data_IF_696266216074
#
_entry.id   IF_696266216074
#
_cell.length_a   1.000
_cell.length_b   1.000
_cell.length_c   1.000
_cell.angle_alpha   90.00
_cell.angle_beta   90.00
_cell.angle_gamma   90.00
#
_symmetry.space_group_name_H-M   'P 1'
#
loop_
_entity.id
_entity.type
_entity.pdbx_description
1 polymer ?
#
# COMPACT_ATOMS: atom_id res chain seq x y z
N UNK A 1 -7.64 11.40 11.96
CA UNK A 1 -7.12 10.22 10.90
C UNK A 1 -7.18 8.64 11.09
N UNK A 2 -6.91 8.09 10.09
CA UNK A 2 -6.79 6.42 10.30
C UNK A 2 -5.38 6.03 11.35
N UNK A 3 -4.37 7.05 11.45
CA UNK A 3 -3.60 6.71 12.29
C UNK A 3 -3.84 7.18 13.73
N UNK A 4 -4.24 8.41 14.05
CA UNK A 4 -5.02 8.31 15.62
C UNK A 4 -5.92 7.45 16.08
N UNK A 5 -6.47 6.78 15.43
CA UNK A 5 -7.19 5.34 15.82
C UNK A 5 -6.37 4.42 15.80
N UNK A 6 -5.34 4.02 15.18
CA UNK A 6 -4.30 3.10 15.47
C UNK A 6 -2.92 3.64 16.48
N UNK A 7 -3.38 4.77 16.91
CA UNK A 7 -2.28 5.19 18.54
C UNK A 7 -3.15 4.95 19.58
N UNK A 8 -4.40 4.38 20.01
CA UNK A 8 -4.74 4.48 21.00
C UNK A 8 -4.53 3.35 21.38
N UNK A 9 -4.76 3.10 22.93
CA UNK A 9 -4.73 1.58 23.62
C UNK A 9 -5.26 0.71 23.20
N UNK A 10 -5.81 0.53 22.75
CA UNK A 10 -6.71 -1.11 22.89
C UNK A 10 -6.03 -1.19 21.19
N UNK A 11 -5.27 -0.09 20.61
CA UNK A 11 -4.83 -0.49 19.40
C UNK A 11 -3.24 -0.59 19.20
N UNK A 12 -2.63 0.32 19.69
CA UNK A 12 -1.05 0.54 19.48
C UNK A 12 -0.43 -0.80 20.46
N UNK A 13 0.59 -1.44 19.16
CA UNK A 13 1.39 -2.53 19.40
C UNK A 13 0.41 -3.90 19.38
N UNK A 14 -1.01 -3.92 19.18
CA UNK A 14 -1.58 -5.34 18.82
C UNK A 14 -1.97 -5.52 17.61
N UNK A 15 -1.34 -5.19 16.46
CA UNK A 15 -1.64 -5.44 15.16
C UNK A 15 -0.09 -6.26 15.03
N UNK A 16 -0.38 -7.53 14.95
CA UNK A 16 0.76 -8.43 15.14
C UNK A 16 1.22 -8.99 13.39
N UNK A 17 -0.26 -8.96 12.32
CA UNK A 17 0.08 -9.35 11.06
C UNK A 17 -0.75 -8.19 10.21
N UNK A 18 -0.49 -8.00 9.07
CA UNK A 18 -1.41 -7.24 8.16
C UNK A 18 -1.34 -7.99 6.82
N UNK A 19 -2.58 -8.21 6.46
CA UNK A 19 -2.77 -9.32 5.18
C UNK A 19 -3.59 -8.14 4.27
N UNK A 20 -2.98 -7.95 3.28
CA UNK A 20 -3.39 -7.14 2.09
C UNK A 20 -3.62 -7.62 0.61
N UNK A 21 -5.22 -8.32 0.39
CA UNK A 21 -5.40 -8.91 -0.62
C UNK A 21 -5.32 -7.69 -1.76
N UNK A 22 -4.71 -8.34 -2.68
CA UNK A 22 -4.21 -7.95 -4.29
C UNK A 22 -4.32 -9.03 -5.32
N UNK A 23 -5.18 -9.45 -5.16
CA UNK A 23 -6.04 -10.44 -6.41
C UNK A 23 -6.54 -9.36 -7.65
N UNK A 24 -7.53 -8.56 -7.35
CA UNK A 24 -7.92 -7.28 -8.18
C UNK A 24 -8.08 -6.12 -7.64
N UNK A 25 -6.71 -5.27 -7.22
CA UNK A 25 -6.92 -4.25 -6.98
C UNK A 25 -7.54 -3.18 -8.16
N UNK A 26 -7.46 -1.82 -7.52
CA UNK A 26 -8.03 -0.65 -8.03
C UNK A 26 -7.36 0.78 -8.56
N UNK A 27 -6.95 0.89 -9.62
CA UNK A 27 -5.77 1.49 -8.90
C UNK A 27 -5.92 3.37 -9.95
N UNK A 28 -7.47 3.48 -9.82
CA UNK A 28 -7.70 4.38 -10.16
C UNK A 28 -9.38 4.97 -9.56
N UNK A 29 -10.02 5.91 -8.83
CA UNK A 29 -10.77 6.52 -8.46
C UNK A 29 -11.36 5.58 -7.20
N UNK A 30 -12.52 5.39 -7.10
CA UNK A 30 -12.92 4.61 -5.78
C UNK A 30 -14.20 5.73 -5.29
N UNK A 31 -14.37 5.28 -4.04
CA UNK A 31 -15.40 4.09 -3.33
C UNK A 31 -15.67 2.78 -4.67
N UNK A 32 -16.78 2.92 -5.79
CA UNK A 32 -17.22 2.75 -6.45
C UNK A 32 -16.16 1.98 -7.62
N UNK A 33 -16.31 0.43 -7.97
CA UNK A 33 -15.25 0.14 -8.94
C UNK A 33 -15.21 0.39 -10.04
N UNK A 34 -14.50 0.64 -10.59
CA UNK A 34 -14.20 0.86 -12.16
C UNK A 34 -14.00 0.37 -12.76
N UNK A 35 -14.25 -0.82 -13.66
CA UNK A 35 -13.45 -2.05 -14.03
C UNK A 35 -12.60 -1.70 -15.04
N UNK A 36 -12.52 -0.56 -15.56
CA UNK A 36 -11.23 -0.12 -16.40
C UNK A 36 -10.08 0.35 -15.82
N UNK A 37 -10.12 0.35 -14.38
CA UNK A 37 -8.99 0.88 -13.52
C UNK A 37 -8.90 0.09 -12.48
N UNK A 38 -9.14 -1.76 -12.59
CA UNK A 38 -8.82 -3.07 -12.06
C UNK A 38 -7.81 -3.94 -13.21
N UNK A 39 -7.17 -4.47 -12.54
CA UNK A 39 -6.30 -5.83 -13.52
C UNK A 39 -5.98 -7.13 -12.30
N UNK A 40 -5.95 -8.18 -12.89
CA UNK A 40 -5.51 -9.91 -12.45
C UNK A 40 -3.94 -9.46 -11.55
N UNK A 41 -4.16 -8.79 -10.65
CA UNK A 41 -2.55 -8.75 -10.37
C UNK A 41 -2.15 -10.05 -9.31
N UNK A 42 -3.38 -11.02 -9.10
CA UNK A 42 -2.95 -12.18 -8.24
C UNK A 42 -1.99 -12.59 -7.50
N UNK A 43 -2.21 -11.59 -6.04
CA UNK A 43 -1.21 -11.58 -5.50
C UNK A 43 -1.41 -11.20 -4.01
N UNK A 44 -0.96 -11.64 -2.89
CA UNK A 44 -1.16 -11.40 -1.65
C UNK A 44 0.22 -10.38 -0.57
N UNK A 45 0.01 -9.64 -0.11
CA UNK A 45 1.16 -8.93 0.84
C UNK A 45 1.15 -8.99 2.12
N UNK A 46 1.95 -9.64 2.77
CA UNK A 46 1.67 -9.87 4.33
C UNK A 46 2.93 -9.34 4.96
N UNK A 47 2.96 -8.71 6.01
CA UNK A 47 3.57 -7.44 6.78
C UNK A 47 3.38 -7.95 8.08
N UNK A 48 4.12 -7.18 9.08
CA UNK A 48 4.36 -7.30 10.49
C UNK A 48 4.37 -5.47 10.69
N UNK A 49 4.42 -5.37 9.83
CA UNK A 49 4.45 -3.30 10.15
C UNK A 49 3.24 -2.94 8.78
N UNK A 50 2.69 -2.28 9.41
CA UNK A 50 0.87 -1.79 8.77
C UNK A 50 1.32 -0.65 7.91
N UNK A 51 2.70 0.23 8.58
CA UNK A 51 2.94 1.69 7.46
C UNK A 51 3.97 0.93 6.75
N UNK A 52 5.05 -0.11 6.34
CA UNK A 52 5.82 -0.75 5.77
C UNK A 52 4.43 -1.34 4.13
N UNK A 53 3.43 -1.77 5.10
CA UNK A 53 2.96 -2.60 3.99
C UNK A 53 1.99 -1.74 2.90
N UNK A 54 1.47 -0.71 3.32
CA UNK A 54 0.88 0.52 2.97
C UNK A 54 1.97 1.40 2.29
N UNK A 55 2.90 1.14 2.01
CA UNK A 55 4.33 2.06 1.42
C UNK A 55 4.57 1.12 0.21
N UNK A 56 4.39 -0.18 0.38
CA UNK A 56 4.66 -1.26 -0.80
C UNK A 56 3.65 -1.55 -1.64
N UNK A 57 1.89 -0.88 -1.31
CA UNK A 57 1.02 -1.21 -1.64
C UNK A 57 0.84 0.42 -3.29
N UNK A 58 1.72 1.38 -2.19
CA UNK A 58 1.60 2.68 -2.98
C UNK A 58 2.39 2.76 -4.07
N UNK A 59 3.70 2.06 -3.88
CA UNK A 59 4.51 2.23 -4.67
C UNK A 59 4.19 1.26 -6.18
N UNK A 60 3.57 -0.02 -5.68
CA UNK A 60 2.73 -0.99 -6.59
C UNK A 60 1.75 -0.25 -7.49
N UNK A 61 0.80 0.69 -6.83
CA UNK A 61 -0.38 1.16 -7.33
C UNK A 61 0.40 2.51 -8.30
N UNK A 62 1.15 2.99 -7.85
CA UNK A 62 2.21 3.97 -8.71
C UNK A 62 2.55 3.82 -10.21
N UNK A 63 2.89 2.36 -10.53
CA UNK A 63 3.96 1.79 -10.79
C UNK A 63 2.56 1.04 -11.93
N UNK A 64 1.59 0.71 -11.07
CA UNK A 64 0.49 0.44 -12.41
C UNK A 64 0.09 1.45 -13.16
N UNK A 65 -0.11 3.00 -12.41
CA UNK A 65 -0.84 4.21 -12.72
C UNK A 65 0.11 4.94 -13.81
N UNK A 66 1.62 4.67 -13.99
CA UNK A 66 2.92 4.68 -14.68
C UNK A 66 2.01 4.03 -16.06
N UNK A 67 2.02 3.05 -15.89
CA UNK A 67 2.31 1.88 -16.55
C UNK A 67 1.09 1.96 -17.42
N UNK A 68 -0.38 1.98 -16.85
CA UNK A 68 -1.51 2.25 -17.93
C UNK A 68 -1.54 3.67 -18.26
N UNK A 69 -1.19 4.70 -17.71
CA UNK A 69 -0.93 5.85 -18.99
C UNK A 69 0.03 5.71 -19.71
N UNK A 70 1.33 5.43 -19.84
CA UNK A 70 2.52 5.73 -20.26
C UNK A 70 3.54 6.86 -19.36
N UNK A 71 2.81 6.99 -18.90
CA UNK A 71 3.49 8.45 -17.82
C UNK A 71 3.48 8.40 -16.80
N UNK A 72 4.00 9.43 -15.91
CA UNK A 72 4.19 9.70 -14.54
C UNK A 72 2.24 10.02 -14.31
N UNK A 73 1.50 9.01 -13.67
CA UNK A 73 0.32 9.95 -13.23
C UNK A 73 -0.06 9.64 -11.66
N UNK A 74 0.41 10.66 -11.09
CA UNK A 74 0.56 11.14 -9.68
C UNK A 74 -1.04 10.45 -9.12
N UNK A 75 -0.84 10.23 -7.73
CA UNK A 75 -1.49 10.16 -6.98
C UNK A 75 -2.63 11.77 -6.47
N UNK A 76 -3.83 12.26 -6.71
CA UNK A 76 -4.65 12.90 -6.17
C UNK A 76 -5.66 12.90 -5.46
N UNK A 77 -6.08 12.93 -4.50
CA UNK A 77 -4.49 13.80 -3.63
C UNK A 77 -3.89 12.87 -3.13
N UNK A 78 -2.51 13.34 -3.23
CA UNK A 78 -1.21 12.71 -2.44
C UNK A 78 -1.81 11.64 -0.95
N UNK A 79 -1.15 10.99 -0.74
CA UNK A 79 -1.24 9.72 0.00
C UNK A 79 -0.58 10.26 1.82
N UNK A 80 -1.07 11.50 1.82
CA UNK A 80 -0.41 12.28 2.92
C UNK A 80 -0.57 11.53 4.36
N UNK A 81 -1.59 10.38 4.48
CA UNK A 81 -2.09 9.87 5.60
C UNK A 81 -0.81 8.67 5.91
N UNK A 82 0.05 8.03 4.87
CA UNK A 82 1.50 7.56 5.19
C UNK A 82 2.43 8.05 6.00
N UNK A 83 2.63 9.53 5.63
CA UNK A 83 3.60 10.30 6.08
C UNK A 83 3.48 10.72 7.21
N UNK A 84 2.03 11.20 7.94
CA UNK A 84 1.40 11.20 9.25
C UNK A 84 1.93 9.98 9.85
N UNK A 85 1.21 8.76 9.82
CA UNK A 85 1.79 7.48 10.18
C UNK A 85 3.01 7.28 10.21
N UNK A 86 3.79 7.15 9.46
CA UNK A 86 5.09 7.08 9.59
C UNK A 86 5.83 8.25 10.86
N UNK A 87 5.67 9.20 10.39
CA UNK A 87 6.61 10.26 11.20
C UNK A 87 6.17 10.92 12.50
N UNK A 88 4.70 11.29 12.66
CA UNK A 88 3.76 11.73 13.56
C UNK A 88 3.64 10.69 14.78
N UNK A 89 2.94 9.39 14.14
CA UNK A 89 2.36 8.83 15.06
C UNK A 89 3.40 7.29 15.60
N UNK A 90 4.04 6.98 14.55
CA UNK A 90 5.55 6.05 14.89
C UNK A 90 4.77 4.80 14.75
N UNK A 91 4.12 4.56 13.84
CA UNK A 91 3.63 3.23 13.85
C UNK A 91 3.88 2.00 12.79
N UNK A 92 5.10 2.53 12.20
CA UNK A 92 5.58 1.41 11.50
C UNK A 92 6.43 2.75 10.29
N UNK A 93 7.41 2.07 9.60
CA UNK A 93 8.57 2.70 8.61
C UNK A 93 7.75 3.09 6.69
N UNK A 94 8.07 3.92 6.82
CA UNK A 94 7.60 4.31 5.09
C UNK A 94 8.93 4.70 4.84
N UNK A 95 10.07 4.38 4.70
CA UNK A 95 11.38 4.41 4.44
C UNK A 95 12.12 2.95 3.82
N UNK A 96 12.27 3.59 2.00
CA UNK A 96 12.22 1.94 1.57
C UNK A 96 13.46 1.21 1.67
N UNK A 97 14.34 1.90 2.47
CA UNK A 97 15.76 1.61 2.76
C UNK A 97 15.98 0.91 4.17
N UNK A 98 14.87 0.76 4.33
CA UNK A 98 14.26 -0.52 5.87
C UNK A 98 13.18 -1.45 5.84
N UNK A 99 12.90 -1.41 4.59
CA UNK A 99 11.57 -2.39 4.01
C UNK A 99 12.48 -3.34 3.64
N UNK A 100 12.14 -4.75 4.10
CA UNK A 100 12.96 -5.76 3.25
C UNK A 100 11.49 -6.61 2.84
N UNK A 101 11.47 -6.23 1.48
CA UNK A 101 10.36 -6.95 0.42
C UNK A 101 11.14 -8.05 0.04
N UNK A 102 10.72 -9.22 0.46
CA UNK A 102 10.79 -10.40 -0.08
C UNK A 102 9.76 -10.60 -1.00
N UNK A 103 10.04 -11.07 -2.42
CA UNK A 103 9.34 -11.75 -3.53
C UNK A 103 9.00 -13.38 -3.18
N UNK A 104 7.80 -14.25 -3.28
CA UNK A 104 7.77 -15.66 -3.90
C UNK A 104 6.48 -15.35 -4.86
N UNK A 105 6.66 -16.52 -5.12
CA UNK A 105 5.74 -16.97 -6.52
C UNK A 105 5.94 -16.42 -7.94
N UNK A 106 4.91 -16.33 -8.79
CA UNK A 106 5.25 -15.62 -10.05
C UNK A 106 5.75 -14.24 -10.12
N UNK A 107 6.91 -13.91 -11.17
CA UNK A 107 7.47 -13.01 -11.01
C UNK A 107 7.14 -12.24 -12.22
N UNK A 108 6.72 -12.54 -13.91
CA UNK A 108 6.01 -11.95 -14.58
C UNK A 108 5.03 -10.56 -13.80
N UNK A 109 5.10 -9.07 -13.84
CA UNK A 109 4.48 -8.86 -13.83
C UNK A 109 4.47 -7.56 -12.48
N UNK A 110 5.42 -8.57 -11.62
CA UNK A 110 5.16 -8.18 -10.49
C UNK A 110 5.84 -6.46 -10.25
N UNK A 111 4.77 -6.03 -10.23
CA UNK A 111 5.21 -3.76 -10.15
C UNK A 111 5.87 -3.94 -8.52
N UNK A 112 6.58 -4.35 -7.79
CA UNK A 112 7.02 -3.99 -6.77
C UNK A 112 8.19 -5.45 -6.53
#
# INVERSE_FOLDING_TARGET
NVGTVWSKPSCRGKTRLVVIELLRPLFNGGPQVNPNYQWDYKGLLVSTDPVAADTVCLRLLQNKRDDFKGERWDLSPPAVHLETACREHRLGTCDWGRIDLVKAGWAADALV
#
